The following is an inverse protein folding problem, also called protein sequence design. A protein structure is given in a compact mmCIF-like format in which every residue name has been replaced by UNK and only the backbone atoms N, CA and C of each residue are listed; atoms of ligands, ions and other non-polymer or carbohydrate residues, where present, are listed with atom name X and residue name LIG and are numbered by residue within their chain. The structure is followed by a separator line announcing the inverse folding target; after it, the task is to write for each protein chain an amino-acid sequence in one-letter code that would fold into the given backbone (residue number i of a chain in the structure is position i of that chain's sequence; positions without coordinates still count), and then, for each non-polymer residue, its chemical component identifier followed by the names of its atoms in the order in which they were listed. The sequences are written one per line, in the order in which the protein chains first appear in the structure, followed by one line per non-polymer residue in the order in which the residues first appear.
data_IF_892267770542
#
_entry.id   IF_892267770542
#
_cell.length_a   1.000
_cell.length_b   1.000
_cell.length_c   1.000
_cell.angle_alpha   90.00
_cell.angle_beta   90.00
_cell.angle_gamma   90.00
#
_symmetry.space_group_name_H-M   'P 1'
#
loop_
_entity.id
_entity.type
_entity.pdbx_description
1 polymer ?
#
# COMPACT_ATOMS: atom_id res chain seq x y z
N UNK A 1 -6.38 -18.43 -7.60
CA UNK A 1 -7.03 -16.94 -7.00
C UNK A 1 -7.09 -15.91 -7.88
N UNK A 2 -8.17 -15.39 -7.90
CA UNK A 2 -7.89 -13.98 -8.86
C UNK A 2 -8.32 -13.02 -7.81
N UNK A 3 -7.34 -12.02 -8.84
CA UNK A 3 -7.99 -10.90 -7.55
C UNK A 3 -9.51 -10.12 -7.87
N UNK A 4 -10.01 -8.98 -7.35
CA UNK A 4 -11.58 -9.54 -7.21
C UNK A 4 -12.04 -9.14 -8.44
N UNK A 5 -13.22 -9.45 -9.02
CA UNK A 5 -13.81 -9.62 -10.64
C UNK A 5 -14.48 -8.11 -10.39
N UNK A 6 -14.77 -6.99 -9.41
CA UNK A 6 -15.15 -5.87 -9.00
C UNK A 6 -15.01 -5.56 -7.83
N UNK A 7 -15.02 -4.10 -7.96
CA UNK A 7 -14.81 -3.01 -6.27
C UNK A 7 -15.80 -3.89 -5.74
N UNK A 8 -15.40 -3.35 -4.12
CA UNK A 8 -16.01 -4.18 -3.35
C UNK A 8 -16.40 -5.21 -2.99
N UNK A 9 -15.81 -6.37 -3.55
CA UNK A 9 -15.73 -7.90 -3.55
C UNK A 9 -14.49 -8.00 -3.16
N UNK A 10 -14.50 -9.38 -1.94
CA UNK A 10 -12.97 -9.95 -1.50
C UNK A 10 -12.22 -10.68 -2.78
N UNK A 11 -11.26 -9.92 -2.52
CA UNK A 11 -10.47 -10.35 -3.26
C UNK A 11 -8.05 -11.13 -2.77
N UNK A 12 -8.00 -11.63 -3.41
CA UNK A 12 -6.74 -12.25 -2.72
C UNK A 12 -5.15 -11.23 -3.38
N UNK A 13 -4.18 -11.03 -2.91
CA UNK A 13 -3.25 -10.28 -3.13
C UNK A 13 -1.57 -11.31 -2.31
N UNK A 14 -0.89 -10.47 -2.97
CA UNK A 14 0.13 -11.14 -2.21
C UNK A 14 0.69 -10.26 -1.32
N UNK A 15 1.36 -11.46 0.00
CA UNK A 15 2.43 -10.49 0.80
C UNK A 15 3.76 -10.52 0.62
N UNK A 16 4.22 -9.74 0.62
CA UNK A 16 6.13 -9.96 0.47
C UNK A 16 6.70 -9.49 1.59
N UNK A 17 7.12 -10.39 2.37
CA UNK A 17 7.54 -10.65 3.52
C UNK A 17 9.43 -9.78 3.13
N UNK A 18 9.93 -9.00 3.83
CA UNK A 18 10.58 -8.10 3.04
C UNK A 18 11.64 -7.85 4.71
N UNK A 19 12.99 -8.43 4.43
CA UNK A 19 14.06 -7.54 5.74
C UNK A 19 15.13 -7.54 4.75
N UNK A 20 16.62 -6.82 5.97
CA UNK A 20 17.51 -6.85 5.56
C UNK A 20 18.26 -7.56 6.17
N UNK A 21 19.43 -8.28 6.10
CA UNK A 21 20.51 -9.25 6.61
C UNK A 21 22.22 -8.94 5.82
N UNK A 22 22.66 -9.48 6.81
CA UNK A 22 24.18 -9.32 6.25
C UNK A 22 24.71 -10.68 5.73
N UNK A 23 25.50 -10.80 5.46
CA UNK A 23 26.35 -12.02 4.86
C UNK A 23 26.80 -12.97 5.55
N UNK A 24 27.16 -12.51 6.94
CA UNK A 24 27.07 -13.28 8.38
C UNK A 24 25.84 -13.86 8.77
N UNK A 25 25.00 -13.40 8.37
CA UNK A 25 23.09 -14.21 8.83
C UNK A 25 22.69 -12.90 9.95
N UNK A 26 23.33 -11.69 10.15
CA UNK A 26 22.68 -10.92 10.97
C UNK A 26 21.42 -10.55 10.43
N UNK A 27 20.28 -10.63 11.07
CA UNK A 27 18.93 -9.49 10.74
C UNK A 27 18.90 -8.04 11.09
N UNK A 28 18.93 -6.67 10.26
CA UNK A 28 18.88 -5.53 10.35
C UNK A 28 17.92 -5.14 10.98
N UNK A 29 16.68 -5.87 10.62
CA UNK A 29 15.41 -5.40 11.63
C UNK A 29 15.18 -6.26 12.78
N UNK A 30 16.05 -7.08 13.40
CA UNK A 30 15.61 -7.78 14.14
C UNK A 30 15.98 -7.13 15.49
N UNK A 31 15.43 -7.05 16.64
CA UNK A 31 15.73 -6.27 18.10
C UNK A 31 17.00 -7.28 18.73
N UNK A 32 17.95 -6.20 19.14
CA UNK A 32 19.21 -7.12 19.94
C UNK A 32 19.17 -7.20 21.16
N UNK A 33 20.03 -7.78 22.11
CA UNK A 33 19.79 -7.87 23.29
C UNK A 33 20.94 -6.76 24.68
N UNK A 34 21.72 -6.02 23.43
CA UNK A 34 22.29 -5.22 23.65
C UNK A 34 22.15 -3.35 23.57
N UNK A 35 22.82 -2.51 23.67
CA UNK A 35 22.16 -1.81 23.55
C UNK A 35 23.25 -0.95 22.30
N UNK A 36 24.53 -1.49 21.63
CA UNK A 36 24.90 -1.24 20.30
C UNK A 36 23.54 -2.20 19.33
N UNK A 37 23.36 -3.43 19.80
CA UNK A 37 22.86 -4.02 18.15
C UNK A 37 21.26 -3.13 18.73
N UNK A 38 20.33 -2.47 19.73
CA UNK A 38 19.24 -2.02 19.62
C UNK A 38 19.46 -0.88 18.80
N UNK A 39 20.47 -0.32 18.65
CA UNK A 39 20.54 1.31 17.63
C UNK A 39 20.72 0.85 16.94
N UNK A 40 21.43 -0.38 16.35
CA UNK A 40 21.63 -0.86 14.81
C UNK A 40 20.23 -0.88 14.32
N UNK A 41 18.98 -1.76 15.35
CA UNK A 41 17.96 -2.03 14.92
C UNK A 41 17.11 -0.84 14.54
N UNK A 42 17.07 0.34 15.00
CA UNK A 42 16.86 1.35 15.31
C UNK A 42 16.96 2.71 13.97
N UNK A 43 18.09 2.27 14.01
CA UNK A 43 18.66 2.84 12.41
C UNK A 43 18.02 2.07 11.26
N UNK A 44 18.03 0.71 11.14
CA UNK A 44 17.67 0.14 10.24
C UNK A 44 16.01 0.27 9.83
N UNK A 45 15.70 0.29 10.48
CA UNK A 45 14.24 0.41 11.20
C UNK A 45 13.50 2.04 10.96
N UNK A 46 14.67 2.72 11.08
CA UNK A 46 14.21 4.21 10.50
C UNK A 46 14.52 4.81 9.21
N UNK A 47 15.54 4.15 8.79
CA UNK A 47 15.62 4.05 7.73
C UNK A 47 14.72 3.50 6.22
N UNK A 48 14.08 2.32 6.76
CA UNK A 48 13.39 1.75 6.08
C UNK A 48 11.91 2.43 6.25
N UNK A 49 11.48 3.08 7.02
CA UNK A 49 10.01 4.01 7.21
C UNK A 49 10.22 5.05 6.20
N UNK A 50 11.35 5.70 6.57
CA UNK A 50 11.97 7.37 5.78
C UNK A 50 12.22 6.90 4.29
N UNK A 51 12.37 5.79 4.00
CA UNK A 51 12.58 5.39 2.55
C UNK A 51 10.76 5.00 2.20
N UNK A 52 10.16 4.62 2.76
CA UNK A 52 8.79 4.42 2.40
C UNK A 52 8.18 6.19 2.30
N UNK A 53 8.30 6.59 3.34
CA UNK A 53 8.01 8.04 3.71
C UNK A 53 8.23 8.69 2.35
N UNK A 54 9.12 9.01 2.03
CA UNK A 54 9.93 9.56 0.93
C UNK A 54 9.51 9.22 -0.84
N UNK A 55 8.98 7.83 -0.43
CA UNK A 55 8.59 7.32 -1.64
C UNK A 55 7.45 6.41 -2.22
N UNK A 56 6.48 6.52 -1.03
CA UNK A 56 5.56 6.03 -1.06
C UNK A 56 4.56 6.09 -2.30
N UNK A 57 4.43 7.06 -2.68
CA UNK A 57 3.56 7.66 -4.49
C UNK A 57 4.08 6.89 -5.31
N UNK A 58 5.97 6.75 -5.54
CA UNK A 58 6.58 5.88 -6.27
C UNK A 58 5.63 3.70 -5.62
N UNK A 59 5.75 3.35 -4.77
CA UNK A 59 5.83 2.30 -3.80
C UNK A 59 4.34 2.23 -4.18
N UNK A 60 3.26 2.88 -4.42
CA UNK A 60 1.60 2.89 -5.02
C UNK A 60 1.88 2.80 -6.01
N UNK A 61 2.76 3.26 -7.07
CA UNK A 61 2.66 3.14 -8.64
C UNK A 61 3.08 1.66 -9.20
N UNK A 62 4.05 1.41 -7.90
CA UNK A 62 4.61 -0.02 -8.61
C UNK A 62 3.89 -1.01 -8.19
N UNK A 63 2.57 -0.66 -7.35
CA UNK A 63 1.25 -2.28 -7.36
C UNK A 63 0.31 -1.70 -7.62
N UNK A 64 0.10 -0.85 -8.63
CA UNK A 64 -1.26 -0.64 -9.47
C UNK A 64 -0.95 -1.04 -10.48
N UNK A 65 -2.40 -1.35 -10.74
CA UNK A 65 -2.73 -2.17 -12.46
C UNK A 65 -4.10 -2.06 -12.38
N UNK A 66 -4.87 -2.35 -14.16
CA UNK A 66 -6.02 -2.19 -14.01
C UNK A 66 -6.82 -3.35 -12.98
N UNK A 67 -6.62 -4.51 -12.71
CA UNK A 67 -6.80 -5.66 -11.80
C UNK A 67 -6.56 -5.08 -10.48
N UNK A 68 -5.54 -4.70 -9.92
CA UNK A 68 -5.29 -4.67 -8.12
C UNK A 68 -5.93 -3.35 -7.86
N UNK A 69 -6.22 -2.20 -9.11
CA UNK A 69 -7.19 -1.27 -8.16
C UNK A 69 -8.57 -1.23 -7.65
N UNK A 70 -9.02 -2.20 -8.28
CA UNK A 70 -10.45 -2.77 -7.71
C UNK A 70 -10.31 -3.89 -6.54
N UNK A 71 -9.11 -4.18 -5.62
CA UNK A 71 -9.14 -4.74 -4.56
C UNK A 71 -8.55 -3.96 -3.48
N UNK A 72 -8.35 -3.09 -3.77
CA UNK A 72 -6.88 -2.06 -2.68
C UNK A 72 -8.13 -0.99 -2.38
N UNK A 73 -7.93 -1.17 -1.16
CA UNK A 73 -9.35 -0.58 -0.01
C UNK A 73 -10.63 -0.80 0.77
N UNK A 74 -10.57 -1.84 0.39
CA UNK A 74 -11.85 -2.37 0.78
C UNK A 74 -11.40 -4.15 1.10
N UNK A 75 -11.99 -4.62 2.28
CA UNK A 75 -12.46 -6.05 2.92
C UNK A 75 -10.95 -6.47 2.51
N UNK A 76 -10.42 -7.15 3.72
CA UNK A 76 -8.64 -7.32 3.87
C UNK A 76 -7.29 -7.06 3.09
N UNK A 77 -7.52 -5.70 1.47
CA UNK A 77 -6.82 -5.92 1.18
C UNK A 77 -6.37 -4.07 1.37
N UNK A 78 -5.30 -3.69 2.00
CA UNK A 78 -5.06 -2.43 2.50
C UNK A 78 -5.12 -0.88 1.62
N UNK A 79 -5.33 -0.01 1.71
CA UNK A 79 -6.04 0.94 1.02
C UNK A 79 -5.21 1.75 0.15
N UNK A 80 -4.80 2.18 -0.55
CA UNK A 80 -4.19 2.83 -2.03
C UNK A 80 -3.45 3.80 -1.19
N UNK A 81 -3.46 4.07 -0.12
CA UNK A 81 -2.41 5.29 0.60
C UNK A 81 -1.64 4.09 1.71
N UNK A 82 -0.11 4.25 0.81
CA UNK A 82 0.97 3.68 1.62
C UNK A 82 1.15 4.26 3.27
N UNK A 83 1.17 3.53 3.75
CA UNK A 83 1.50 4.05 5.42
C UNK A 83 2.00 2.76 5.70
N UNK A 84 2.81 2.67 6.87
CA UNK A 84 3.77 2.12 7.75
C UNK A 84 3.15 1.77 9.09
N UNK A 85 3.01 0.59 9.93
CA UNK A 85 2.23 -0.28 10.92
C UNK A 85 3.05 -0.58 12.10
N UNK A 86 3.57 0.03 12.82
CA UNK A 86 4.76 -0.60 13.76
C UNK A 86 4.45 -1.16 15.04
N UNK A 87 3.29 -0.58 15.31
CA UNK A 87 2.85 -1.30 16.79
C UNK A 87 3.27 -0.43 17.42
N UNK A 88 2.11 0.02 18.74
CA UNK A 88 2.11 1.01 19.67
C UNK A 88 3.29 1.24 20.63
N UNK A 89 3.85 -0.20 20.71
CA UNK A 89 5.55 0.15 21.16
C UNK A 89 6.35 0.50 20.89
N UNK A 90 6.75 0.08 19.57
CA UNK A 90 7.96 1.05 18.35
C UNK A 90 7.62 2.16 18.34
N UNK A 91 6.13 2.65 18.30
CA UNK A 91 5.97 4.14 17.45
C UNK A 91 6.36 4.70 19.24
N UNK A 92 6.07 4.44 20.29
CA UNK A 92 6.52 4.96 21.72
C UNK A 92 7.99 5.49 21.70
N UNK A 93 8.56 4.20 21.69
CA UNK A 93 10.05 4.31 21.16
C UNK A 93 10.37 5.51 20.77
N UNK A 94 9.93 5.45 19.30
CA UNK A 94 10.67 6.21 18.26
C UNK A 94 10.11 8.24 18.44
N UNK A 95 8.78 8.02 19.19
CA UNK A 95 8.57 9.38 20.03
C UNK A 95 9.05 9.61 20.67
N UNK A 96 9.72 9.14 21.84
CA UNK A 96 10.52 9.30 23.33
C UNK A 96 12.03 9.94 22.52
N UNK A 97 12.34 9.06 21.45
CA UNK A 97 13.80 9.15 20.96
C UNK A 97 13.16 10.62 20.12
N UNK A 98 12.69 11.04 19.30
CA UNK A 98 12.04 12.04 18.68
C UNK A 98 12.60 13.49 19.62
N UNK A 99 11.62 13.01 21.14
CA UNK A 99 11.53 14.45 21.96
C UNK A 99 12.75 14.72 22.92
N UNK A 100 13.55 13.36 22.81
CA UNK A 100 14.57 13.77 24.08
C UNK A 100 15.33 15.14 23.79
N UNK A 101 16.22 15.56 24.48
CA UNK A 101 17.55 16.33 24.52
C UNK A 101 18.27 16.57 25.08
N UNK A 102 19.29 16.83 24.54
CA UNK A 102 20.83 16.91 24.95
C UNK A 102 21.41 15.92 24.81
N UNK A 103 22.19 15.34 25.80
CA UNK A 103 23.51 14.45 26.45
C UNK A 103 22.20 13.06 26.68
N UNK A 104 20.92 13.16 27.08
CA UNK A 104 20.18 11.88 27.73
C UNK A 104 19.78 11.04 26.24
N UNK A 105 20.39 11.69 25.16
CA UNK A 105 20.26 10.74 23.74
C UNK A 105 21.73 9.88 24.13
N UNK A 106 22.31 9.92 24.40
CA UNK A 106 23.65 9.61 24.43
C UNK A 106 23.50 8.14 25.48
N UNK A 107 22.69 8.27 26.40
CA UNK A 107 22.43 7.64 27.54
C UNK A 107 20.96 6.56 26.73
N UNK A 108 20.59 6.60 25.91
CA UNK A 108 19.60 5.98 25.59
C UNK A 108 19.96 4.75 24.87
N UNK A 109 19.83 3.76 26.52
CA UNK A 109 19.97 2.47 26.38
C UNK A 109 18.61 2.03 25.89
N UNK A 110 18.13 0.99 24.65
CA UNK A 110 16.89 0.73 24.56
C UNK A 110 16.59 -0.02 25.82
N UNK A 111 17.34 -1.30 26.48
CA UNK A 111 16.38 -1.67 27.49
C UNK A 111 15.86 -0.56 28.07
N UNK A 112 16.65 0.55 28.97
CA UNK A 112 15.61 1.71 29.74
C UNK A 112 14.68 2.21 29.26
N UNK A 113 14.59 2.71 28.10
CA UNK A 113 13.29 2.60 27.32
C UNK A 113 12.29 1.88 27.42
N UNK A 114 12.24 0.81 26.62
CA UNK A 114 11.45 -0.34 26.80
C UNK A 114 10.90 -0.88 28.27
N UNK A 115 12.41 -0.80 29.40
CA UNK A 115 11.81 -0.90 30.77
C UNK A 115 11.14 0.23 31.64
N UNK A 116 11.06 2.09 30.65
CA UNK A 116 10.33 2.53 31.19
C UNK A 116 8.99 2.78 30.89
N UNK A 117 8.88 1.87 29.80
CA UNK A 117 7.42 1.49 29.02
C UNK A 117 6.58 0.53 29.85
N UNK A 118 7.20 -0.19 30.50
CA UNK A 118 6.77 -1.28 31.35
C UNK A 118 6.88 -2.92 30.77
N UNK A 119 7.87 -3.00 29.71
CA UNK A 119 8.15 -3.45 29.08
C UNK A 119 9.50 -4.38 29.37
N UNK A 120 9.27 -5.32 30.25
CA UNK A 120 10.70 -6.52 30.82
C UNK A 120 11.60 -6.79 30.36
N UNK A 121 10.68 -7.60 28.77
CA UNK A 121 11.75 -8.18 27.51
C UNK A 121 11.16 -8.02 26.19
N UNK A 122 12.21 -7.39 25.52
CA UNK A 122 11.97 -7.76 23.90
C UNK A 122 11.56 -8.50 23.22
N UNK A 123 11.32 -10.00 23.75
CA UNK A 123 10.75 -11.04 23.44
C UNK A 123 9.26 -10.65 23.15
N UNK A 124 8.90 -9.79 24.02
CA UNK A 124 7.17 -9.93 24.64
C UNK A 124 6.92 -8.91 23.61
N UNK A 125 7.81 -8.00 23.04
CA UNK A 125 7.56 -7.39 21.87
C UNK A 125 6.80 -7.60 21.01
N UNK A 126 7.28 -8.98 20.76
CA UNK A 126 6.94 -9.75 19.30
C UNK A 126 5.86 -10.74 19.79
N UNK A 127 5.10 -11.01 21.01
CA UNK A 127 4.15 -11.50 20.87
C UNK A 127 2.84 -10.74 21.26
N UNK A 128 2.93 -9.21 21.27
CA UNK A 128 2.23 -8.54 21.70
C UNK A 128 1.54 -7.47 20.48
N UNK A 129 2.63 -7.62 19.11
CA UNK A 129 1.97 -7.89 17.74
C UNK A 129 0.68 -8.55 17.37
N UNK A 130 0.39 -9.25 18.31
CA UNK A 130 -0.65 -10.57 17.85
C UNK A 130 -1.54 -9.79 17.04
N UNK A 131 -2.64 -8.59 17.29
CA UNK A 131 -3.05 -7.45 16.12
C UNK A 131 -2.44 -7.09 15.39
N UNK A 132 -2.23 -7.72 14.00
CA UNK A 132 -1.98 -7.13 12.51
C UNK A 132 -2.75 -6.59 12.20
N UNK A 133 -2.37 -5.53 12.50
CA UNK A 133 -3.03 -4.28 11.53
C UNK A 133 -3.40 -4.64 10.29
N UNK A 134 -4.22 -5.69 9.90
CA UNK A 134 -4.63 -6.35 8.10
C UNK A 134 -5.00 -4.99 7.20
N UNK A 135 -5.05 -3.90 7.31
CA UNK A 135 -5.65 -2.96 7.39
C UNK A 135 -4.13 -1.66 6.58
N UNK A 136 -2.83 -2.10 7.26
CA UNK A 136 -1.81 -1.45 6.79
C UNK A 136 -1.52 -2.19 5.70
N UNK A 137 -0.29 -1.50 4.74
CA UNK A 137 -0.06 -1.75 3.46
C UNK A 137 1.69 -1.85 3.51
N UNK A 138 2.02 -1.45 4.46
CA UNK A 138 3.14 -1.91 4.75
C UNK A 138 3.84 -2.66 6.46
N UNK A 139 3.90 -3.08 6.96
CA UNK A 139 3.29 -3.86 8.02
C UNK A 139 4.51 -4.04 9.22
N UNK A 140 5.36 -3.47 9.76
CA UNK A 140 6.22 -4.46 10.42
C UNK A 140 5.68 -5.57 12.00
N UNK A 141 6.69 -6.69 11.78
CA UNK A 141 6.31 -7.80 12.04
C UNK A 141 6.84 -8.50 12.87
N UNK A 142 8.00 -7.41 13.53
CA UNK A 142 9.21 -7.78 14.71
C UNK A 142 10.33 -8.24 14.25
N UNK A 143 10.24 -8.36 13.12
CA UNK A 143 11.82 -8.65 12.52
C UNK A 143 12.12 -8.57 11.30
N UNK A 144 10.59 -8.37 10.46
CA UNK A 144 10.87 -8.15 8.81
C UNK A 144 9.83 -7.02 8.84
N UNK A 145 9.09 -6.48 7.48
CA UNK A 145 8.47 -5.84 7.42
C UNK A 145 7.17 -6.59 6.16
N UNK A 146 6.10 -6.69 6.24
CA UNK A 146 5.47 -7.20 4.96
C UNK A 146 4.92 -6.00 3.99
N UNK A 147 4.54 -5.98 2.75
CA UNK A 147 4.27 -5.39 2.09
C UNK A 147 3.35 -6.18 1.19
N UNK A 148 1.88 -5.77 1.84
CA UNK A 148 0.76 -6.14 1.42
C UNK A 148 -0.20 -5.70 0.12
N UNK A 149 0.30 -4.95 -0.36
CA UNK A 149 -0.52 -4.12 -1.24
C UNK A 149 -0.23 -4.76 -3.17
N UNK A 150 0.59 -6.04 -2.90
CA UNK A 150 0.69 -6.11 -4.39
C UNK A 150 -0.41 -7.54 -4.98
N UNK A 151 -0.62 -7.43 -5.75
CA UNK A 151 -2.11 -7.97 -6.60
C UNK A 151 -1.75 -9.17 -6.79
N UNK A 152 -2.65 -10.70 -6.70
CA UNK A 152 -2.37 -11.76 -6.97
C UNK A 152 -2.01 -12.15 -8.06
N UNK A 153 -2.43 -11.88 -9.12
CA UNK A 153 -1.59 -11.76 -10.71
C UNK A 153 -0.50 -11.09 -10.83
N UNK A 154 -0.25 -10.30 -10.20
CA UNK A 154 0.70 -9.18 -10.46
C UNK A 154 1.86 -9.65 -10.04
N UNK A 155 3.12 -9.44 -10.92
CA UNK A 155 4.86 -9.41 -10.37
C UNK A 155 5.05 -8.85 -8.96
N UNK A 156 5.51 -9.52 -8.36
CA UNK A 156 5.99 -8.72 -6.71
C UNK A 156 7.63 -7.96 -7.22
N UNK A 157 8.36 -7.95 -8.57
CA UNK A 157 9.50 -7.71 -8.30
C UNK A 157 9.44 -6.42 -8.39
N UNK A 158 8.34 -5.73 -9.51
CA UNK A 158 8.59 -4.30 -9.35
C UNK A 158 8.98 -3.63 -8.03
N UNK A 159 7.67 -4.13 -7.20
CA UNK A 159 7.51 -3.51 -5.56
C UNK A 159 8.37 -3.46 -4.88
N UNK A 160 9.66 -4.21 -5.26
CA UNK A 160 10.52 -5.13 -4.33
C UNK A 160 11.80 -4.26 -4.85
N UNK A 161 12.10 -4.37 -6.17
CA UNK A 161 13.00 -3.40 -7.10
C UNK A 161 12.81 -1.89 -6.22
N UNK A 162 11.29 -1.66 -6.78
CA UNK A 162 11.32 0.14 -5.77
C UNK A 162 11.72 0.33 -4.06
N UNK A 163 11.59 -0.66 -3.52
CA UNK A 163 11.60 -0.89 -2.35
C UNK A 163 13.06 -1.00 -1.71
N UNK A 164 13.66 -2.11 -2.41
CA UNK A 164 15.39 -2.17 -2.24
C UNK A 164 16.01 -0.77 -2.68
N UNK A 165 15.82 -0.30 -3.82
CA UNK A 165 16.28 1.02 -4.70
C UNK A 165 16.11 2.07 -3.49
N UNK A 166 15.02 2.80 -3.21
CA UNK A 166 14.22 3.30 -1.62
C UNK A 166 15.19 3.23 -0.79
N UNK A 167 15.23 2.23 -0.07
CA UNK A 167 16.00 1.50 1.13
C UNK A 167 17.64 1.76 0.84
N UNK A 168 18.72 1.48 -0.29
CA UNK A 168 19.71 1.63 -1.08
C UNK A 168 20.32 2.86 -0.47
N UNK A 169 19.17 3.78 -1.58
CA UNK A 169 19.59 5.43 -1.18
C UNK A 169 19.15 5.97 -0.07
N UNK A 170 18.20 6.08 0.89
CA UNK A 170 18.28 6.30 2.26
C UNK A 170 19.34 5.88 3.20
N UNK A 171 20.13 4.81 2.97
CA UNK A 171 21.09 4.50 3.50
C UNK A 171 22.12 5.06 3.04
N UNK A 172 22.35 5.23 1.51
CA UNK A 172 23.26 6.29 1.53
C UNK A 172 23.16 7.78 2.04
N UNK A 173 21.91 8.63 1.87
CA UNK A 173 22.13 9.87 2.63
C UNK A 173 22.48 9.62 4.00
N UNK A 174 21.80 8.80 4.74
CA UNK A 174 21.87 8.77 6.19
C UNK A 174 23.33 8.48 5.98
N UNK A 175 24.11 7.60 5.35
CA UNK A 175 25.52 7.66 6.05
C UNK A 175 26.15 8.59 5.65
N UNK A 176 26.23 9.90 4.37
CA UNK A 176 26.75 10.80 4.20
C UNK A 176 26.00 11.56 4.82
N UNK A 177 25.02 12.06 5.73
CA UNK A 177 24.53 12.84 7.10
C UNK A 177 25.64 12.88 8.28
N UNK A 178 25.80 11.03 8.38
CA UNK A 178 26.05 10.91 9.89
C UNK A 178 28.01 11.27 9.82
N UNK A 179 28.10 10.59 8.78
CA UNK A 179 29.64 11.13 8.02
C UNK A 179 29.59 12.75 8.31
N UNK A 180 29.20 13.25 7.72
CA UNK A 180 29.42 14.80 7.81
C UNK A 180 29.49 15.98 9.67
N UNK A 181 28.20 14.55 10.13
CA UNK A 181 28.38 15.49 11.44
C UNK A 181 29.88 15.11 12.15
N UNK A 182 30.21 13.70 11.91
CA UNK A 182 31.43 12.89 12.40
C UNK A 182 32.51 13.94 11.97
N UNK A 183 32.69 14.56 10.84
CA UNK A 183 33.84 15.63 10.49
C UNK A 183 33.62 16.88 10.98
N UNK A 184 32.63 16.92 11.38
CA UNK A 184 32.36 18.26 12.33
C UNK A 184 33.07 18.37 13.58
N UNK A 185 33.41 16.59 14.01
CA UNK A 185 33.91 16.87 15.31
C UNK A 185 33.03 16.18 16.06
N UNK A 186 31.57 15.91 15.51
CA UNK A 186 31.05 14.90 16.47
C UNK A 186 31.59 13.49 17.10
N UNK A 187 30.93 12.89 17.71
CA UNK A 187 31.44 11.56 18.15
C UNK A 187 30.45 10.40 17.54
N UNK A 188 30.51 9.46 16.64
CA UNK A 188 29.62 9.20 16.10
C UNK A 188 28.39 8.05 16.45
N UNK A 189 28.31 7.88 17.86
CA UNK A 189 27.23 7.71 18.37
C UNK A 189 26.23 8.76 18.26
N UNK A 190 26.69 9.56 18.94
CA UNK A 190 25.53 11.17 19.34
C UNK A 190 25.29 11.84 17.32
N UNK A 191 26.37 11.34 16.38
CA UNK A 191 25.71 12.08 14.98
C UNK A 191 24.75 10.97 14.39
N UNK A 192 25.28 9.70 15.11
CA UNK A 192 23.88 8.81 14.33
C UNK A 192 22.23 9.50 15.16
N UNK A 193 22.30 9.57 16.60
CA UNK A 193 20.92 9.73 17.24
C UNK A 193 20.67 11.35 17.06
N UNK A 194 21.24 12.17 16.50
CA UNK A 194 20.84 12.96 15.97
C UNK A 194 20.47 13.52 14.09
N UNK A 195 20.83 12.36 13.87
CA UNK A 195 20.64 11.97 12.08
C UNK A 195 18.99 11.21 12.23
N UNK A 196 18.82 10.28 13.44
CA UNK A 196 17.98 9.37 13.72
C UNK A 196 16.54 10.34 14.00
N UNK A 197 16.95 11.47 14.99
CA UNK A 197 15.83 12.01 15.77
C UNK A 197 15.39 12.93 14.38
N UNK A 198 16.18 13.44 13.66
CA UNK A 198 15.98 14.55 12.18
C UNK A 198 14.50 13.40 11.74
N UNK A 199 15.44 12.55 11.12
CA UNK A 199 14.68 11.53 10.35
C UNK A 199 13.09 10.71 10.79
N UNK A 200 12.98 10.48 12.14
CA UNK A 200 11.78 10.11 12.90
C UNK A 200 10.88 11.34 12.88
N UNK A 201 11.15 12.33 13.20
CA UNK A 201 10.21 13.90 13.05
C UNK A 201 9.65 14.15 11.36
N UNK A 202 10.49 13.96 10.80
CA UNK A 202 10.54 14.11 9.12
C UNK A 202 9.09 12.91 8.66
N UNK A 203 9.63 11.42 8.82
CA UNK A 203 9.11 10.47 8.38
C UNK A 203 7.55 10.06 9.73
N UNK A 204 7.31 11.39 10.39
CA UNK A 204 6.07 10.89 11.17
C UNK A 204 4.62 10.57 10.29
N UNK A 205 4.61 11.50 9.46
CA UNK A 205 3.54 11.45 8.54
C UNK A 205 3.58 9.74 8.21
N UNK A 206 3.62 9.30 7.52
CA UNK A 206 3.60 7.67 7.05
C UNK A 206 3.08 7.12 7.70
N UNK A 207 3.21 7.22 9.75
CA UNK A 207 3.39 6.07 10.39
C UNK A 207 1.87 6.04 10.98
N UNK A 208 0.98 4.98 11.13
CA UNK A 208 -0.46 4.79 11.37
C UNK A 208 -0.65 3.62 11.91
N UNK A 209 -1.39 3.59 12.82
CA UNK A 209 -1.45 2.36 13.84
C UNK A 209 -3.31 2.05 13.39
N UNK A 210 -4.07 2.91 12.77
CA UNK A 210 -5.56 2.73 13.15
C UNK A 210 -5.84 1.82 11.79
N UNK A 211 -7.24 2.08 12.16
CA UNK A 211 -7.97 1.77 11.01
C UNK A 211 -7.94 2.43 9.23
N UNK A 212 -6.48 1.49 8.47
CA UNK A 212 -6.86 2.14 6.93
C UNK A 212 -7.94 2.36 6.06
N UNK A 213 -8.86 1.48 6.48
CA UNK A 213 -10.16 1.42 6.09
C UNK A 213 -10.84 2.68 5.65
N UNK A 214 -10.62 3.44 7.03
CA UNK A 214 -12.03 4.35 7.08
C UNK A 214 -11.39 5.57 6.44
N UNK A 215 -12.67 6.14 6.19
CA UNK A 215 -12.83 7.71 5.77
C UNK A 215 -12.03 9.00 6.49
N UNK A 216 -12.00 9.25 8.03
CA UNK A 216 -11.39 9.77 8.95
C UNK A 216 -9.89 9.23 8.38
N UNK A 217 -9.28 8.31 8.05
CA UNK A 217 -7.61 7.80 7.62
C UNK A 217 -7.94 8.79 6.28
N UNK A 218 -8.55 8.42 5.69
CA UNK A 218 -8.11 8.90 4.19
C UNK A 218 -8.13 10.66 4.03
N UNK A 219 -8.85 11.11 4.99
CA UNK A 219 -9.12 13.16 5.20
C UNK A 219 -7.76 12.82 5.96
N UNK A 220 -6.97 12.33 6.93
CA UNK A 220 -5.71 12.40 7.88
C UNK A 220 -4.69 12.58 7.11
N UNK A 221 -4.46 11.10 6.40
CA UNK A 221 -3.82 11.31 4.77
C UNK A 221 -3.42 12.18 3.93
N UNK A 222 -4.28 13.09 3.76
CA UNK A 222 -4.12 14.48 2.69
C UNK A 222 -3.87 15.52 3.55
N UNK A 223 -4.55 15.49 4.87
CA UNK A 223 -3.28 16.10 5.52
C UNK A 223 -1.73 16.28 5.87
N UNK A 224 -1.97 15.29 6.16
CA UNK A 224 0.20 14.70 6.38
C UNK A 224 0.59 14.98 4.95
N UNK A 225 0.37 14.91 4.12
CA UNK A 225 0.66 15.04 2.38
C UNK A 225 1.10 13.92 1.80
N UNK A 226 0.49 12.69 2.51
CA UNK A 226 0.32 10.91 1.90
C UNK A 226 -0.41 11.36 0.35
N UNK A 227 0.45 10.42 -0.56
CA UNK A 227 -0.46 10.35 -1.79
C UNK A 227 -1.60 9.23 -1.84
N UNK A 228 -2.57 10.15 -2.07
CA UNK A 228 -3.93 9.74 -1.74
C UNK A 228 -4.90 9.52 -3.18
N UNK A 229 -4.08 9.64 -4.37
CA UNK A 229 -4.12 9.52 -5.63
C UNK A 229 -5.01 8.26 -6.06
N UNK A 230 -6.23 7.96 -7.02
CA UNK A 230 -7.16 6.96 -7.10
C UNK A 230 -7.07 6.36 -8.88
N UNK A 231 -6.73 7.87 -9.46
CA UNK A 231 -6.83 7.38 -10.66
C UNK A 231 -5.19 6.40 -11.17
N UNK A 232 -5.29 5.17 -11.65
CA UNK A 232 -4.32 4.80 -11.70
C UNK A 232 -3.04 5.39 -12.56
N UNK A 233 -4.35 5.94 -14.13
CA UNK A 233 -3.31 6.35 -15.21
C UNK A 233 -2.20 7.59 -14.48
N UNK A 234 -3.12 8.42 -13.77
CA UNK A 234 -2.18 9.54 -12.90
C UNK A 234 -0.95 8.99 -11.77
N UNK A 235 -1.13 8.09 -11.57
CA UNK A 235 -0.37 7.34 -10.20
C UNK A 235 1.35 6.62 -11.02
N UNK A 236 0.69 6.40 -12.21
CA UNK A 236 1.98 6.11 -13.09
C UNK A 236 2.91 7.26 -13.86
N UNK A 237 3.00 8.38 -13.17
CA UNK A 237 3.12 10.09 -13.40
C UNK A 237 4.63 9.94 -12.04
N UNK A 238 4.48 8.80 -11.37
CA UNK A 238 5.39 8.98 -10.03
C UNK A 238 6.73 8.45 -10.21
N UNK A 239 6.43 7.29 -11.61
CA UNK A 239 7.84 6.60 -12.11
C UNK A 239 8.56 7.98 -12.61
N UNK A 240 8.54 9.06 -12.90
CA UNK A 240 9.29 10.70 -13.77
C UNK A 240 9.33 11.54 -12.72
N UNK A 241 8.67 11.09 -11.80
CA UNK A 241 9.06 12.25 -10.63
C UNK A 241 10.35 12.54 -10.42
N UNK A 242 11.15 13.84 -10.02
CA UNK A 242 12.46 14.19 -10.00
C UNK A 242 13.34 13.41 -9.20
N UNK A 243 12.42 12.79 -8.07
CA UNK A 243 12.91 12.56 -6.55
C UNK A 243 13.12 11.14 -6.96
N UNK A 244 12.18 10.35 -7.68
CA UNK A 244 12.27 9.11 -8.57
C UNK A 244 13.35 8.70 -9.42
N UNK A 245 13.75 9.52 -10.25
CA UNK A 245 14.56 9.51 -11.17
C UNK A 245 16.01 9.64 -10.59
N UNK A 246 16.24 10.87 -9.64
CA UNK A 246 17.63 10.76 -8.63
C UNK A 246 17.76 9.29 -8.27
N UNK A 247 16.46 8.74 -7.34
CA UNK A 247 16.66 8.08 -6.68
C UNK A 247 17.18 6.42 -7.40
N UNK A 248 16.81 6.36 -8.63
CA UNK A 248 17.35 5.11 -9.52
C UNK A 248 18.36 5.70 -10.46
N UNK A 249 19.05 6.87 -10.43
CA UNK A 249 19.87 7.30 -11.10
C UNK A 249 21.09 6.96 -9.92
N UNK A 250 21.02 7.65 -8.75
CA UNK A 250 22.02 7.52 -7.74
C UNK A 250 22.39 6.14 -7.46
N UNK A 251 21.59 5.06 -6.97
CA UNK A 251 21.81 3.83 -7.06
C UNK A 251 21.91 2.78 -8.38
N UNK A 252 21.98 3.27 -9.33
CA UNK A 252 22.35 2.96 -10.97
C UNK A 252 21.37 1.76 -11.50
N UNK A 253 20.10 1.69 -10.76
CA UNK A 253 19.11 0.10 -11.06
C UNK A 253 18.36 1.10 -12.54
N UNK A 254 18.07 2.06 -12.42
CA UNK A 254 17.26 2.54 -14.04
C UNK A 254 17.90 3.94 -14.21
N UNK A 255 18.22 4.08 -15.15
CA UNK A 255 18.71 5.32 -16.21
C UNK A 255 17.05 5.71 -16.77
N UNK A 256 17.11 7.19 -16.75
CA UNK A 256 15.73 7.89 -16.83
C UNK A 256 15.19 7.63 -18.20
N UNK A 257 16.02 7.11 -19.56
CA UNK A 257 15.33 6.56 -20.78
C UNK A 257 14.63 5.10 -20.19
N UNK A 258 15.26 4.30 -19.88
CA UNK A 258 14.52 3.22 -19.00
C UNK A 258 13.22 3.49 -18.08
N UNK A 259 13.07 4.56 -17.68
CA UNK A 259 12.22 4.61 -16.77
C UNK A 259 10.93 5.14 -17.48
N UNK A 260 11.62 5.89 -18.53
CA UNK A 260 10.51 6.85 -19.57
C UNK A 260 9.54 5.68 -20.29
N UNK A 261 10.85 4.19 -20.79
CA UNK A 261 9.70 3.30 -21.47
C UNK A 261 9.17 2.31 -20.76
N UNK A 262 9.47 2.31 -19.45
CA UNK A 262 9.13 1.46 -18.74
C UNK A 262 7.36 1.86 -18.00
N UNK A 263 7.29 3.39 -17.88
CA UNK A 263 5.84 4.05 -17.84
C UNK A 263 5.48 4.38 -19.11
N UNK A 264 5.66 4.46 -20.44
CA UNK A 264 4.94 4.00 -21.30
C UNK A 264 4.22 2.50 -21.51
N UNK A 265 4.99 1.90 -21.27
CA UNK A 265 4.31 0.16 -21.26
C UNK A 265 3.59 0.40 -20.37
N UNK A 266 3.52 0.59 -19.01
CA UNK A 266 2.22 0.54 -18.37
C UNK A 266 1.15 1.43 -18.32
N UNK A 267 1.42 2.62 -19.07
CA UNK A 267 -0.11 3.41 -19.68
C UNK A 267 -0.67 2.45 -20.80
N UNK A 268 0.19 2.29 -21.87
CA UNK A 268 -0.28 1.31 -23.20
C UNK A 268 -0.91 0.00 -22.17
N UNK A 269 -0.22 -0.91 -21.52
CA UNK A 269 -0.50 -2.00 -20.82
C UNK A 269 -2.01 -1.92 -20.19
N UNK A 270 -2.56 -1.06 -19.34
CA UNK A 270 -3.53 -0.37 -18.61
C UNK A 270 -4.52 0.31 -19.86
N UNK A 271 -4.46 0.73 -20.75
CA UNK A 271 -4.62 1.48 -21.92
C UNK A 271 -5.57 -0.23 -22.55
N UNK A 272 -5.08 -0.87 -23.03
CA UNK A 272 -5.16 -1.88 -23.69
C UNK A 272 -6.26 -2.96 -22.73
N UNK A 273 -5.72 -3.34 -21.48
CA UNK A 273 -6.58 -3.82 -20.25
C UNK A 273 -8.18 -3.61 -20.11
N UNK A 274 -8.50 -1.88 -20.18
CA UNK A 274 -9.51 -1.51 -20.34
C UNK A 274 -10.67 -1.92 -21.49
N UNK A 275 -9.45 -1.03 -22.47
CA UNK A 275 -9.85 -1.51 -23.95
C UNK A 275 -10.85 -3.01 -24.10
N UNK A 276 -10.11 -3.85 -23.78
CA UNK A 276 -10.40 -5.13 -23.72
C UNK A 276 -12.06 -5.49 -22.90
N UNK A 277 -11.67 -5.14 -21.66
CA UNK A 277 -12.82 -5.11 -21.05
C UNK A 277 -14.31 -4.54 -21.45
N UNK A 278 -13.84 -3.24 -21.64
CA UNK A 278 -14.86 -2.87 -22.67
C UNK A 278 -15.52 -3.36 -23.65
N UNK A 279 -14.66 -3.92 -24.68
CA UNK A 279 -14.97 -4.65 -25.42
C UNK A 279 -16.09 -6.04 -25.50
N UNK A 280 -15.27 -6.34 -24.13
CA UNK A 280 -16.02 -7.76 -23.99
C UNK A 280 -17.33 -7.70 -23.21
N UNK A 281 -17.68 -6.84 -21.93
CA UNK A 281 -18.69 -6.16 -21.88
C UNK A 281 -19.96 -5.72 -22.82
N UNK A 282 -19.35 -5.36 -23.84
CA UNK A 282 -20.07 -4.75 -25.28
C UNK A 282 -20.47 -6.01 -25.77
N UNK A 283 -19.14 -7.07 -26.32
CA UNK A 283 -19.96 -8.33 -26.59
C UNK A 283 -20.78 -9.34 -25.61
N UNK A 284 -20.77 -9.42 -24.31
CA UNK A 284 -21.99 -9.70 -23.56
C UNK A 284 -23.07 -8.86 -23.76
N UNK A 285 -23.02 -8.15 -23.39
CA UNK A 285 -24.12 -7.62 -23.56
C UNK A 285 -25.55 -7.85 -24.59
N UNK A 286 -24.60 -7.41 -25.70
CA UNK A 286 -25.53 -7.56 -27.18
C UNK A 286 -25.87 -9.01 -27.63
N UNK A 287 -24.60 -9.05 -27.60
CA UNK A 287 -24.80 -11.03 -28.08
C UNK A 287 -25.49 -12.03 -27.32
N UNK A 288 -25.26 -12.26 -25.54
CA UNK A 288 -25.40 -12.20 -24.49
C UNK A 288 -26.79 -12.26 -23.96
N UNK A 289 -26.96 -10.83 -23.18
CA UNK A 289 -27.42 -10.26 -22.24
C UNK A 289 -28.78 -10.28 -22.80
N UNK A 290 -28.77 -9.08 -23.62
CA UNK A 290 -30.05 -8.47 -24.60
C UNK A 290 -31.12 -9.49 -25.44
N UNK A 291 -30.35 -10.20 -25.97
CA UNK A 291 -31.31 -12.02 -26.38
C UNK A 291 -31.95 -12.67 -25.47
N UNK A 292 -31.30 -12.83 -24.63
CA UNK A 292 -32.07 -13.60 -23.43
C UNK A 292 -32.92 -13.21 -22.99
N UNK A 293 -32.77 -11.61 -22.41
CA UNK A 293 -33.57 -10.86 -21.62
C UNK A 293 -34.92 -10.54 -22.53
N UNK A 294 -34.73 -10.30 -24.24
CA UNK A 294 -35.84 -10.23 -25.07
C UNK A 294 -36.94 -11.48 -24.89
N UNK A 295 -36.17 -12.54 -25.15
CA UNK A 295 -36.83 -14.33 -24.88
C UNK A 295 -37.44 -14.00 -23.74
N UNK A 296 -36.65 -13.80 -22.64
CA UNK A 296 -37.96 -13.54 -21.17
C UNK A 296 -39.05 -12.52 -21.32
N UNK A 297 -39.02 -11.49 -21.74
CA UNK A 297 -40.02 -10.59 -22.30
C UNK A 297 -41.28 -11.41 -22.64
N UNK A 298 -40.65 -11.84 -24.12
CA UNK A 298 -41.68 -12.71 -24.93
C UNK A 298 -42.54 -13.37 -24.05
N UNK A 299 -41.85 -14.45 -23.16
CA UNK A 299 -42.46 -15.43 -21.91
C UNK A 299 -43.58 -14.46 -21.43
N UNK A 300 -43.08 -13.42 -20.62
CA UNK A 300 -43.97 -12.35 -19.72
C UNK A 300 -44.86 -12.01 -20.31
N UNK A 301 -45.30 -11.27 -21.73
CA UNK A 301 -45.80 -11.03 -22.54
C UNK A 301 -47.12 -11.61 -22.97
N UNK A 302 -46.36 -13.10 -23.17
CA UNK A 302 -47.43 -14.20 -23.28
C UNK A 302 -48.09 -14.82 -22.26
N UNK A 303 -47.71 -15.27 -20.90
CA UNK A 303 -48.06 -14.96 -19.41
C UNK A 303 -49.16 -14.26 -19.46
N UNK A 304 -48.66 -12.85 -19.58
CA UNK A 304 -49.95 -11.79 -19.05
C UNK A 304 -51.53 -11.60 -20.23
N UNK A 305 -50.95 -11.99 -21.04
CA UNK A 305 -52.11 -11.84 -22.12
C UNK A 305 -52.52 -12.64 -22.17
N UNK A 306 -52.52 -14.08 -21.46
CA UNK A 306 -52.87 -15.50 -20.65
C UNK A 306 -54.10 -15.17 -19.77
N UNK A 307 -53.21 -14.40 -19.15
CA UNK A 307 -53.43 -13.91 -17.49
C UNK A 307 -54.88 -13.26 -17.80
N UNK A 308 -55.04 -12.42 -18.94
CA UNK A 308 -55.96 -11.20 -19.02
C UNK A 308 -56.96 -11.71 -19.44
N UNK A 309 -56.94 -13.13 -20.15
CA UNK A 309 -57.93 -13.72 -20.78
C UNK A 309 -59.20 -14.56 -19.45
N UNK A 310 -58.21 -14.46 -18.56
CA UNK A 310 -59.35 -15.03 -16.84
C UNK A 310 -59.60 -14.10 -16.13
N UNK A 311 -60.71 -13.93 -16.11
CA UNK A 311 -61.42 -13.12 -14.49
C UNK A 311 -61.09 -13.62 -13.78
N UNK A 312 -60.54 -12.07 -12.86
CA UNK A 312 -60.03 -12.36 -11.21
C UNK A 312 -58.12 -12.44 -11.27
N UNK A 313 -57.55 -12.62 -12.06
CA UNK A 313 -56.24 -12.87 -12.34
C UNK A 313 -55.72 -11.57 -12.24
N UNK A 314 -54.44 -10.74 -11.62
CA UNK A 314 -53.58 -10.16 -11.91
C UNK A 314 -52.46 -9.84 -11.89
N UNK A 315 -51.88 -9.24 -13.26
CA UNK A 315 -50.80 -9.19 -14.02
C UNK A 315 -49.82 -8.14 -13.60
N UNK A 316 -50.18 -7.02 -12.82
CA UNK A 316 -49.48 -5.89 -12.68
C UNK A 316 -48.05 -5.84 -11.98
N UNK A 317 -47.67 -6.89 -11.35
CA UNK A 317 -46.26 -7.39 -11.29
C UNK A 317 -45.55 -7.72 -12.35
N UNK A 318 -46.33 -8.57 -13.01
CA UNK A 318 -45.33 -9.13 -14.20
C UNK A 318 -45.33 -7.96 -15.29
N UNK A 319 -46.19 -6.80 -15.41
CA UNK A 319 -46.47 -6.26 -16.22
C UNK A 319 -45.03 -5.06 -15.95
N UNK A 320 -44.79 -4.71 -14.51
CA UNK A 320 -43.74 -4.00 -14.12
C UNK A 320 -42.60 -4.21 -14.33
N UNK A 321 -42.46 -5.84 -13.82
CA UNK A 321 -40.88 -6.38 -14.83
C UNK A 321 -40.70 -6.35 -16.03
N UNK A 322 -42.17 -6.25 -17.12
CA UNK A 322 -41.71 -6.26 -18.41
C UNK A 322 -41.07 -5.18 -18.49
N UNK A 323 -41.45 -3.97 -18.08
CA UNK A 323 -41.55 -2.29 -18.05
C UNK A 323 -39.42 -2.22 -17.95
N UNK A 324 -39.37 -2.62 -16.52
CA UNK A 324 -38.12 -2.51 -15.88
C UNK A 324 -37.02 -3.76 -17.37
N UNK A 325 -37.37 -4.55 -17.81
CA UNK A 325 -36.55 -5.07 -18.66
C UNK A 325 -36.28 -4.47 -19.99
N UNK A 326 -37.26 -3.77 -20.55
CA UNK A 326 -37.65 -3.04 -21.86
C UNK A 326 -36.43 -1.52 -21.40
N UNK A 327 -37.00 -1.15 -20.33
CA UNK A 327 -36.18 0.08 -20.03
C UNK A 327 -34.65 0.03 -20.21
N UNK A 328 -34.48 -1.68 -19.47
CA UNK A 328 -32.90 -2.03 -19.16
C UNK A 328 -31.95 -2.38 -20.30
N UNK A 329 -32.44 -2.99 -21.32
CA UNK A 329 -32.24 -3.25 -22.31
C UNK A 329 -32.08 -2.41 -23.40
N UNK A 330 -33.00 -1.29 -23.21
CA UNK A 330 -32.82 -0.28 -24.73
C UNK A 330 -31.98 0.44 -24.26
N UNK A 331 -31.12 0.95 -22.76
CA UNK A 331 -30.18 1.72 -22.22
C UNK A 331 -28.92 0.89 -22.45
N UNK A 332 -28.88 -0.46 -22.61
CA UNK A 332 -27.32 -1.34 -23.35
C UNK A 332 -27.46 -0.71 -24.61
N UNK A 333 -28.22 -1.01 -25.54
CA UNK A 333 -28.64 -0.67 -27.12
C UNK A 333 -28.38 0.60 -27.24
N UNK A 334 -28.14 2.13 -26.03
CA UNK A 334 -27.86 3.08 -26.43
C UNK A 334 -26.10 3.07 -26.65
#
# INVERSE_FOLDING_TARGET
LHEKPFKGINGSGKHNNWSLGTDTGVNLLGPGKTASENLQFITFLVNAISAVHKHNGLLKAAIMSATNAHRLGANEAPPAIISTFLGTQVSAVLDKLAASKGDDAIRFDAKNVFKMSGISHIPTLLLDNTDRNRTSPFAFTGNRFEFRAVGSSDNCAEAMSVLNAAMAHELAEFKQNVDAKIEAGMKKEKAIYEVLKQMIKACKAIRFDGNGYSDEWKAEARKRGLDCETSTPLIFDRYLDKQTLRMFGDTGVFSKVELEARTEVKWETYTKKIQIEGRVLGDLAMNHIVPIASKYEALLLDKVYKMSQIPGLNASADIELIKKIQYHTAEIQR
#
